data_IF_820085491156
#
_entry.id   IF_820085491156
#
_cell.length_a   1.000
_cell.length_b   1.000
_cell.length_c   1.000
_cell.angle_alpha   90.00
_cell.angle_beta   90.00
_cell.angle_gamma   90.00
#
_symmetry.space_group_name_H-M   'P 1'
#
loop_
_entity.id
_entity.type
_entity.pdbx_description
1 polymer ?
#
# COMPACT_ATOMS: atom_id res chain seq x y z
N UNK A 1 4.37 13.38 -14.01
CA UNK A 1 3.81 12.51 -15.18
C UNK A 1 3.26 11.12 -15.62
N UNK A 2 3.68 10.26 -14.56
CA UNK A 2 3.30 8.86 -14.75
C UNK A 2 1.56 9.17 -14.54
N UNK A 3 1.22 9.67 -13.72
CA UNK A 3 -0.58 9.91 -12.69
C UNK A 3 -1.34 10.12 -14.34
N UNK A 4 -0.91 11.57 -14.80
CA UNK A 4 -1.57 11.57 -16.45
C UNK A 4 -1.36 10.45 -17.23
N UNK A 5 -0.58 9.85 -17.28
CA UNK A 5 -0.78 8.62 -18.89
C UNK A 5 -1.57 7.58 -18.15
N UNK A 6 -1.75 7.31 -16.70
CA UNK A 6 -2.74 6.37 -16.10
C UNK A 6 -3.91 6.42 -16.09
N UNK A 7 -3.91 8.02 -15.91
CA UNK A 7 -5.46 8.19 -15.75
C UNK A 7 -6.03 8.50 -17.25
N UNK A 8 -5.40 8.33 -18.22
CA UNK A 8 -5.45 8.50 -19.41
C UNK A 8 -5.93 7.06 -20.31
N UNK A 9 -5.18 6.12 -19.69
CA UNK A 9 -5.08 4.40 -19.66
C UNK A 9 -7.06 4.07 -18.48
N UNK A 10 -6.74 4.95 -17.72
CA UNK A 10 -8.22 4.45 -16.91
C UNK A 10 -9.57 4.90 -17.66
N UNK A 11 -9.11 5.99 -18.53
CA UNK A 11 -10.20 6.41 -19.40
C UNK A 11 -10.40 5.69 -20.67
N UNK A 12 -9.29 5.04 -21.38
CA UNK A 12 -9.13 4.19 -22.41
C UNK A 12 -9.58 2.99 -22.32
N UNK A 13 -9.16 2.15 -21.34
CA UNK A 13 -9.49 1.23 -21.42
C UNK A 13 -10.28 0.63 -20.25
N UNK A 14 -10.82 1.50 -19.31
CA UNK A 14 -11.66 0.76 -18.20
C UNK A 14 -12.82 2.15 -17.96
N UNK A 15 -12.89 2.76 -19.37
CA UNK A 15 -14.07 3.99 -19.34
C UNK A 15 -14.09 4.56 -18.11
N UNK A 16 -13.17 5.35 -17.76
CA UNK A 16 -12.98 5.73 -16.45
C UNK A 16 -13.55 4.67 -14.90
N UNK A 17 -13.63 3.51 -15.22
CA UNK A 17 -13.94 2.77 -13.96
C UNK A 17 -12.45 2.63 -12.95
N UNK A 18 -12.17 3.07 -11.54
CA UNK A 18 -10.95 2.75 -11.21
C UNK A 18 -11.11 0.99 -10.61
N UNK A 19 -12.74 0.66 -10.44
CA UNK A 19 -12.28 -0.90 -10.04
C UNK A 19 -12.01 -1.35 -10.87
N UNK A 20 -12.56 -1.18 -12.07
CA UNK A 20 -12.28 -2.07 -13.03
C UNK A 20 -10.81 -2.41 -13.21
N UNK A 21 -10.13 -0.79 -13.66
CA UNK A 21 -8.61 -0.94 -13.39
C UNK A 21 -7.88 -1.89 -12.15
N UNK A 22 -8.77 -1.22 -11.45
CA UNK A 22 -7.52 -2.36 -10.04
C UNK A 22 -7.70 -3.85 -10.29
N UNK A 23 -8.74 -4.05 -11.25
CA UNK A 23 -8.92 -5.46 -11.47
C UNK A 23 -8.12 -6.42 -12.20
N UNK A 24 -7.20 -5.13 -12.89
CA UNK A 24 -6.32 -5.27 -14.15
C UNK A 24 -5.01 -5.88 -13.66
N UNK A 25 -5.16 -7.44 -13.94
CA UNK A 25 -4.26 -7.93 -12.15
C UNK A 25 -2.40 -7.35 -12.71
N UNK A 26 -2.17 -7.55 -13.37
CA UNK A 26 -0.66 -7.14 -14.06
C UNK A 26 -0.22 -6.42 -15.11
N UNK A 27 -0.77 -5.69 -15.85
CA UNK A 27 -0.12 -4.64 -17.12
C UNK A 27 -0.33 -3.25 -16.02
N UNK A 28 -0.71 -3.30 -15.35
CA UNK A 28 -1.01 -1.44 -14.64
C UNK A 28 0.05 -1.64 -13.19
N UNK A 29 0.35 -2.76 -12.69
CA UNK A 29 1.38 -2.91 -11.74
C UNK A 29 2.93 -2.38 -12.51
N UNK A 30 3.04 -3.07 -13.64
CA UNK A 30 4.57 -2.64 -14.32
C UNK A 30 4.46 -1.23 -14.92
N UNK A 31 3.86 -0.61 -15.31
CA UNK A 31 3.23 0.87 -15.83
C UNK A 31 3.30 2.20 -14.29
N UNK A 32 3.24 1.41 -12.87
CA UNK A 32 2.95 2.18 -11.67
C UNK A 32 4.28 1.76 -10.97
N UNK A 33 5.33 0.40 -11.04
CA UNK A 33 6.06 0.55 -10.17
C UNK A 33 7.37 1.68 -10.14
N UNK A 34 7.06 2.15 -11.56
CA UNK A 34 8.43 3.25 -11.38
C UNK A 34 7.68 4.37 -10.03
N UNK A 35 6.69 4.49 -10.11
CA UNK A 35 6.05 5.69 -9.10
C UNK A 35 6.16 5.14 -7.70
N UNK A 36 5.68 3.64 -7.43
CA UNK A 36 5.57 3.14 -6.32
C UNK A 36 6.97 3.25 -5.80
N UNK A 37 7.92 2.87 -6.44
CA UNK A 37 9.27 2.42 -5.95
C UNK A 37 9.98 3.59 -5.86
N UNK A 38 9.91 4.95 -6.17
CA UNK A 38 9.80 6.29 -5.93
C UNK A 38 9.72 6.74 -4.23
N UNK A 39 8.22 6.20 -4.08
CA UNK A 39 7.31 6.53 -3.09
C UNK A 39 8.36 5.42 -1.78
N UNK A 40 8.04 4.37 -2.02
CA UNK A 40 9.11 4.03 -1.17
C UNK A 40 10.08 3.65 -0.90
N UNK A 41 11.21 4.05 -1.63
CA UNK A 41 12.33 4.10 -1.72
C UNK A 41 12.96 4.94 -0.49
N UNK A 42 12.04 6.43 -0.12
CA UNK A 42 12.47 7.16 1.23
C UNK A 42 11.60 6.82 2.50
N UNK A 43 11.35 5.73 2.37
CA UNK A 43 10.50 4.87 3.80
C UNK A 43 11.87 4.37 4.48
N UNK A 44 12.01 5.17 5.93
CA UNK A 44 12.95 4.46 6.66
C UNK A 44 12.82 3.19 7.32
N UNK A 45 13.47 2.79 7.73
CA UNK A 45 13.51 1.02 7.97
C UNK A 45 12.18 0.72 8.87
N UNK A 46 11.87 1.80 9.80
CA UNK A 46 10.89 1.27 10.56
C UNK A 46 9.46 1.15 9.82
N UNK A 47 9.11 2.32 8.72
CA UNK A 47 7.95 2.05 8.03
C UNK A 47 8.24 1.17 7.31
N UNK A 48 9.16 0.68 6.58
CA UNK A 48 9.16 -0.68 5.73
C UNK A 48 9.28 -1.59 6.18
N UNK A 49 9.37 -2.11 7.59
CA UNK A 49 9.08 -2.99 8.58
C UNK A 49 7.44 -3.12 8.56
N UNK A 50 7.11 -1.37 8.96
CA UNK A 50 5.22 -1.75 9.01
C UNK A 50 5.08 -1.96 7.96
N UNK A 51 5.31 -1.44 6.47
CA UNK A 51 4.55 -1.71 5.37
C UNK A 51 4.70 -3.16 5.04
N UNK A 52 6.00 -3.71 5.22
CA UNK A 52 6.11 -5.64 4.95
C UNK A 52 5.41 -6.20 5.69
N UNK A 53 4.94 -5.77 7.10
CA UNK A 53 4.08 -6.16 8.23
C UNK A 53 2.51 -5.98 7.19
N UNK A 54 2.19 -5.17 7.30
CA UNK A 54 0.37 -4.90 6.44
C UNK A 54 0.52 -5.75 5.37
N UNK A 55 1.55 -5.80 4.46
CA UNK A 55 1.82 -6.47 2.93
C UNK A 55 1.47 -7.86 3.11
N UNK A 56 2.26 -8.35 4.40
CA UNK A 56 2.00 -9.77 4.68
C UNK A 56 0.70 -10.45 5.43
N UNK A 57 -0.33 -9.37 6.05
CA UNK A 57 -1.56 -9.68 6.30
C UNK A 57 -2.32 -9.72 5.17
N UNK A 58 -3.19 -10.94 5.57
CA UNK A 58 -4.37 -11.43 4.14
C UNK A 58 -5.42 -10.78 4.36
N UNK A 59 -5.74 -9.75 5.41
CA UNK A 59 -6.65 -8.86 5.66
C UNK A 59 -6.40 -7.79 6.33
N UNK A 60 -7.52 -6.73 6.55
CA UNK A 60 -7.45 -5.41 7.06
C UNK A 60 -7.04 -5.42 9.05
N UNK A 61 -6.02 -4.93 9.50
CA UNK A 61 -5.67 -5.40 10.73
C UNK A 61 -5.71 -4.12 12.01
N UNK A 62 -6.07 -4.99 12.91
CA UNK A 62 -6.46 -3.41 13.82
C UNK A 62 -4.45 -2.94 14.48
N UNK A 63 -5.12 -1.63 14.95
CA UNK A 63 -3.95 -1.27 15.65
C UNK A 63 -2.57 -2.28 16.84
N UNK A 64 -3.92 -2.90 17.43
CA UNK A 64 -3.34 -3.62 18.58
C UNK A 64 -2.77 -4.69 17.68
N UNK A 65 -3.00 -5.31 16.40
CA UNK A 65 -2.45 -6.27 16.18
C UNK A 65 -1.60 -5.74 15.75
N UNK A 66 -1.01 -4.73 15.36
CA UNK A 66 0.30 -4.35 14.68
C UNK A 66 1.20 -3.74 15.36
N UNK A 67 0.55 -3.44 16.78
CA UNK A 67 1.71 -3.03 18.20
C UNK A 67 2.16 -4.29 18.46
N UNK A 68 1.52 -5.53 18.45
CA UNK A 68 1.71 -6.70 18.86
C UNK A 68 2.86 -7.43 18.23
N UNK A 69 2.52 -7.14 16.80
CA UNK A 69 3.59 -7.90 15.79
C UNK A 69 5.00 -7.12 15.83
N UNK A 70 4.83 -5.53 15.98
CA UNK A 70 5.85 -4.99 16.09
C UNK A 70 6.51 -4.15 17.68
N UNK A 71 6.79 -5.30 18.45
CA UNK A 71 7.09 -5.22 19.72
C UNK A 71 8.20 -3.99 19.50
N UNK A 72 9.28 -4.21 18.69
CA UNK A 72 10.24 -2.57 18.42
C UNK A 72 9.76 -1.54 18.27
N UNK A 73 8.40 -1.60 17.55
CA UNK A 73 7.90 0.04 16.97
C UNK A 73 7.42 0.48 18.45
N UNK A 74 7.05 1.71 18.68
CA UNK A 74 6.20 2.20 20.46
C UNK A 74 5.01 2.42 19.87
N UNK A 75 3.97 2.86 20.70
CA UNK A 75 2.67 3.32 20.24
C UNK A 75 2.85 4.55 19.45
N UNK A 76 3.51 5.60 19.99
CA UNK A 76 3.59 6.73 19.38
C UNK A 76 3.83 6.83 18.13
N UNK A 77 4.86 5.96 17.60
CA UNK A 77 5.81 6.09 16.13
C UNK A 77 5.14 4.96 15.65
N UNK A 78 4.60 4.05 16.10
CA UNK A 78 3.76 2.81 15.18
C UNK A 78 2.20 4.22 14.16
N UNK A 79 1.48 4.85 15.15
CA UNK A 79 0.54 5.95 14.86
C UNK A 79 1.76 7.27 13.61
N UNK A 80 2.49 7.67 14.08
CA UNK A 80 2.88 8.45 13.38
C UNK A 80 3.87 7.83 12.08
N UNK A 81 4.07 6.54 11.87
CA UNK A 81 4.14 5.86 10.95
C UNK A 81 3.07 5.31 9.98
N UNK A 82 1.74 5.40 10.35
CA UNK A 82 1.35 4.89 9.57
C UNK A 82 0.12 6.02 9.35
N UNK A 83 0.27 7.44 10.16
CA UNK A 83 -0.37 9.02 9.43
C UNK A 83 0.55 8.81 7.86
N UNK A 84 1.79 8.79 8.32
CA UNK A 84 3.11 8.54 7.58
C UNK A 84 2.51 7.93 5.84
N UNK A 85 2.45 6.75 5.76
CA UNK A 85 1.85 6.00 5.04
C UNK A 85 0.62 5.96 4.24
N UNK A 86 -0.19 7.02 5.26
CA UNK A 86 -1.49 7.77 4.62
C UNK A 86 -1.39 8.51 3.83
N UNK A 87 -0.81 9.34 4.11
CA UNK A 87 -0.50 10.78 3.60
C UNK A 87 0.54 10.89 2.38
N UNK A 88 1.62 9.19 1.91
CA UNK A 88 1.43 9.18 0.87
C UNK A 88 0.78 8.03 0.13
N UNK A 89 -0.45 7.65 0.18
CA UNK A 89 -1.33 7.15 -0.07
C UNK A 89 -1.10 5.61 -0.43
N UNK A 90 -0.06 5.16 0.85
CA UNK A 90 0.34 3.60 0.71
C UNK A 90 -0.58 3.08 1.76
N UNK A 91 -1.76 3.73 2.19
CA UNK A 91 -2.37 2.61 3.25
C UNK A 91 -3.31 3.27 2.81
N UNK A 92 -4.76 2.43 3.42
CA UNK A 92 -5.85 2.52 3.36
C UNK A 92 -6.54 2.34 5.08
N UNK A 93 -7.32 3.21 5.33
CA UNK A 93 -8.01 3.23 7.00
C UNK A 93 -9.22 2.46 6.52
N UNK A 94 -9.81 1.60 7.14
CA UNK A 94 -11.02 1.21 6.88
C UNK A 94 -11.53 1.49 8.31
N UNK A 95 -13.06 2.18 8.48
CA UNK A 95 -13.84 2.22 9.41
C UNK A 95 -15.39 2.07 9.52
N UNK A 96 -15.36 0.91 9.60
CA UNK A 96 -16.85 0.24 9.92
C UNK A 96 -16.93 0.58 11.11
N UNK A 97 -16.96 -0.29 11.87
CA UNK A 97 -17.21 -0.80 13.51
C UNK A 97 -15.82 -0.14 14.04
N UNK A 98 -14.75 -0.65 13.71
CA UNK A 98 -13.06 -0.78 14.40
C UNK A 98 -12.34 -0.14 12.92
N UNK A 99 -11.36 0.64 13.44
CA UNK A 99 -10.78 0.69 12.74
C UNK A 99 -9.29 0.02 12.29
N UNK A 100 -9.27 -0.44 11.02
CA UNK A 100 -8.62 -1.32 10.50
C UNK A 100 -7.68 -0.50 9.50
N UNK A 101 -6.26 -1.41 9.77
CA UNK A 101 -5.42 -0.88 8.17
C UNK A 101 -4.96 -1.77 7.69
N UNK A 102 -5.33 -1.58 6.10
CA UNK A 102 -4.67 -2.34 4.84
C UNK A 102 -4.08 -1.53 4.10
N UNK A 103 -3.12 -1.88 3.34
CA UNK A 103 -2.29 -1.39 2.42
C UNK A 103 -3.42 -1.01 0.97
N UNK A 104 -2.98 -0.23 0.71
CA UNK A 104 -3.55 -0.06 -0.57
C UNK A 104 -3.77 -1.09 -1.51
N UNK A 105 -4.80 -1.12 -2.29
CA UNK A 105 -4.67 -2.43 -3.28
C UNK A 105 -3.39 -2.56 -4.23
N UNK A 106 -2.87 -1.44 -4.87
CA UNK A 106 -1.71 -1.52 -5.93
C UNK A 106 -0.83 -1.68 -5.54
N UNK A 107 -0.58 -1.36 -3.97
CA UNK A 107 0.55 -1.15 -3.02
C UNK A 107 0.49 -2.53 -2.49
N UNK A 108 -0.27 -3.25 -2.44
CA UNK A 108 -0.09 -4.65 -1.52
C UNK A 108 0.12 -5.58 -2.73
N UNK A 109 -0.11 -5.43 -3.99
CA UNK A 109 0.36 -6.08 -5.09
C UNK A 109 1.66 -5.54 -5.84
N UNK A 110 1.95 -4.34 -5.43
CA UNK A 110 3.54 -3.93 -5.98
C UNK A 110 4.67 -4.92 -4.63
N UNK A 111 4.30 -4.71 -3.43
CA UNK A 111 5.27 -5.01 -2.14
C UNK A 111 4.82 -6.57 -2.44
N UNK A 112 3.62 -7.18 -2.64
CA UNK A 112 3.72 -8.80 -3.26
C UNK A 112 4.91 -9.39 -4.34
N UNK A 113 4.40 -8.44 -5.40
CA UNK A 113 5.44 -8.63 -6.47
C UNK A 113 6.74 -8.83 -6.03
N UNK A 114 7.20 -7.60 -5.43
CA UNK A 114 8.44 -7.86 -5.37
C UNK A 114 9.26 -8.85 -3.90
N UNK A 115 8.63 -9.36 -3.00
CA UNK A 115 8.59 -10.33 -1.97
C UNK A 115 8.65 -10.85 -2.77
N UNK A 116 7.98 -12.06 -3.52
CA UNK A 116 8.07 -13.36 -4.74
C UNK A 116 9.27 -13.13 -5.46
N UNK A 117 9.74 -11.63 -5.97
CA UNK A 117 11.16 -11.82 -6.33
C UNK A 117 12.21 -11.75 -5.42
N UNK A 118 11.92 -11.73 -4.48
CA UNK A 118 13.54 -12.14 -3.64
C UNK A 118 13.31 -13.71 -2.49
N UNK A 119 12.51 -14.21 -3.11
CA UNK A 119 12.01 -15.71 -2.38
C UNK A 119 12.94 -16.37 -3.74
#
# INVERSE_FOLDING_TARGET
MALNMIASLIQDVCQGSTTAFLNMNTIVVHQLDHVLAERIQWLSSTELDVLQTLAQANQPVSREWLQATLDSVSGSQLLEILLSLERRCLLEILSEETVRFALAPIVQKYVGQQILSRL
#
